data_IF_926372868507
#
_entry.id   IF_926372868507
#
_cell.length_a   1.000
_cell.length_b   1.000
_cell.length_c   1.000
_cell.angle_alpha   90.00
_cell.angle_beta   90.00
_cell.angle_gamma   90.00
#
_symmetry.space_group_name_H-M   'P 1'
#
loop_
_entity.id
_entity.type
_entity.pdbx_description
1 polymer ?
#
# COMPACT_ATOMS: atom_id res chain seq x y z
N UNK A 1 10.06 4.44 31.88
CA UNK A 1 8.16 4.13 31.72
C UNK A 1 8.43 3.78 30.08
N UNK A 2 7.08 2.80 29.97
CA UNK A 2 7.06 2.48 28.25
C UNK A 2 5.77 2.85 27.88
N UNK A 3 6.58 3.59 26.49
CA UNK A 3 5.79 4.57 25.48
C UNK A 3 5.23 4.17 24.35
N UNK A 4 3.96 3.92 23.86
CA UNK A 4 3.72 3.76 22.41
C UNK A 4 3.94 4.50 21.54
N UNK A 5 4.49 4.81 20.66
CA UNK A 5 4.08 5.97 19.55
C UNK A 5 3.97 5.22 18.36
N UNK A 6 3.04 5.94 17.34
CA UNK A 6 2.75 5.80 15.97
C UNK A 6 3.66 6.47 15.46
N UNK A 7 4.62 6.14 14.24
CA UNK A 7 5.27 6.92 13.16
C UNK A 7 4.88 6.89 11.66
N UNK A 8 4.41 8.18 11.77
CA UNK A 8 4.06 8.15 10.29
C UNK A 8 4.89 8.07 8.88
N UNK A 9 4.80 8.07 7.90
CA UNK A 9 5.91 7.58 6.74
C UNK A 9 5.23 7.87 5.74
N UNK A 10 5.98 8.07 4.54
CA UNK A 10 5.75 7.54 3.47
C UNK A 10 7.18 6.70 2.80
N UNK A 11 6.19 5.78 1.71
CA UNK A 11 7.48 4.89 1.18
C UNK A 11 7.05 4.97 -0.18
N UNK A 12 7.89 5.71 -1.20
CA UNK A 12 7.84 6.14 -2.62
C UNK A 12 8.95 6.03 -3.50
N UNK A 13 8.68 6.29 -4.62
CA UNK A 13 10.44 5.94 -5.61
C UNK A 13 10.67 4.67 -5.76
N UNK A 14 12.07 4.31 -5.67
CA UNK A 14 12.63 3.16 -5.71
C UNK A 14 12.15 2.46 -4.30
N UNK A 15 11.77 2.91 -3.21
CA UNK A 15 11.76 1.83 -1.68
C UNK A 15 10.37 1.02 -2.16
N UNK A 16 9.41 1.53 -3.58
CA UNK A 16 7.97 0.80 -3.82
C UNK A 16 8.49 -1.12 -4.34
N UNK A 17 9.55 -1.17 -4.70
CA UNK A 17 9.84 -2.22 -5.13
C UNK A 17 10.32 -3.52 -3.90
N UNK A 18 10.53 -3.00 -2.29
CA UNK A 18 11.02 -3.76 -1.32
C UNK A 18 9.91 -3.86 -0.74
N UNK A 19 10.15 -5.34 -0.33
CA UNK A 19 9.25 -6.10 0.08
C UNK A 19 8.18 -5.75 1.35
N UNK A 20 7.85 -6.38 1.81
CA UNK A 20 7.48 -6.14 3.89
C UNK A 20 8.52 -6.37 4.33
N UNK A 21 8.70 -7.64 4.18
CA UNK A 21 9.65 -8.22 5.04
C UNK A 21 11.10 -7.02 5.16
N UNK A 22 11.41 -6.96 3.97
CA UNK A 22 12.97 -5.77 3.89
C UNK A 22 12.40 -4.36 4.05
N UNK A 23 11.08 -3.98 4.08
CA UNK A 23 11.01 -2.53 4.69
C UNK A 23 10.94 -2.97 6.49
N UNK A 24 10.53 -3.78 7.13
CA UNK A 24 10.81 -4.56 8.23
C UNK A 24 12.16 -4.49 8.79
N UNK A 25 12.92 -4.90 8.25
CA UNK A 25 14.25 -5.10 7.90
C UNK A 25 14.82 -3.62 8.30
N UNK A 26 14.90 -2.78 6.94
CA UNK A 26 15.24 -1.31 6.83
C UNK A 26 15.37 -0.44 8.13
N UNK A 27 13.67 -0.43 8.65
CA UNK A 27 13.21 0.28 9.98
C UNK A 27 13.99 -0.63 10.69
N UNK A 28 14.45 -1.66 11.46
CA UNK A 28 15.20 -2.07 12.25
C UNK A 28 16.77 -1.66 12.36
N UNK A 29 17.32 -1.41 10.96
CA UNK A 29 18.39 -0.72 10.84
C UNK A 29 18.71 0.62 10.90
N UNK A 30 17.49 0.84 10.33
CA UNK A 30 17.50 2.67 10.67
C UNK A 30 17.25 2.96 12.47
N UNK A 31 16.53 2.09 12.95
CA UNK A 31 16.39 2.75 14.31
C UNK A 31 17.81 2.40 15.02
N UNK A 32 18.08 1.15 15.16
CA UNK A 32 19.93 1.02 15.55
C UNK A 32 20.76 1.92 14.69
N UNK A 33 20.76 2.62 13.72
CA UNK A 33 21.57 3.55 13.34
C UNK A 33 21.39 4.61 14.15
N UNK A 34 20.07 4.76 13.95
CA UNK A 34 19.75 6.17 15.20
C UNK A 34 20.23 5.82 16.46
N UNK A 35 20.45 5.13 17.19
CA UNK A 35 20.22 4.67 18.63
C UNK A 35 19.42 5.21 19.07
N UNK A 36 18.06 4.42 18.86
CA UNK A 36 16.71 5.24 19.26
C UNK A 36 16.55 4.53 21.25
N UNK A 37 15.92 4.60 22.12
CA UNK A 37 15.79 3.96 23.12
C UNK A 37 13.98 2.93 23.10
N UNK A 38 14.85 1.89 22.62
CA UNK A 38 13.76 1.19 21.93
C UNK A 38 13.51 -0.17 22.91
N UNK A 39 11.93 -0.73 23.06
CA UNK A 39 11.86 -2.11 23.59
C UNK A 39 11.84 -2.85 22.84
N UNK A 40 12.85 -3.95 23.17
CA UNK A 40 12.93 -5.17 22.68
C UNK A 40 12.10 -6.03 23.12
N UNK A 41 11.00 -7.73 22.32
CA UNK A 41 10.50 -8.27 22.62
C UNK A 41 11.83 -9.15 23.91
N UNK A 42 11.17 -9.83 24.49
CA UNK A 42 11.47 -10.89 25.73
C UNK A 42 11.45 -12.00 24.43
N UNK A 43 12.48 -13.17 25.04
CA UNK A 43 12.51 -14.71 24.58
C UNK A 43 14.37 -14.68 24.09
N UNK A 44 14.30 -15.59 22.81
CA UNK A 44 15.37 -16.38 22.71
C UNK A 44 15.67 -15.36 21.30
N UNK A 45 15.04 -14.87 20.44
CA UNK A 45 15.46 -14.07 19.32
C UNK A 45 14.74 -12.45 19.81
N UNK A 46 15.75 -11.40 20.90
CA UNK A 46 15.02 -10.25 20.62
C UNK A 46 15.08 -9.11 19.92
N UNK A 47 14.17 -8.84 19.06
CA UNK A 47 13.94 -7.90 18.09
C UNK A 47 12.90 -6.70 18.89
N UNK A 48 13.09 -5.75 17.71
CA UNK A 48 12.31 -4.19 18.48
C UNK A 48 11.37 -4.65 18.42
N UNK A 49 10.16 -4.19 19.33
CA UNK A 49 8.47 -4.15 18.78
C UNK A 49 8.31 -3.16 18.29
N UNK A 50 7.84 -3.57 16.58
CA UNK A 50 7.71 -2.86 15.64
C UNK A 50 6.20 -3.59 15.06
N UNK A 51 4.96 -3.06 14.64
CA UNK A 51 3.92 -3.14 14.22
C UNK A 51 3.24 -2.80 13.15
N UNK A 52 3.25 -2.92 11.82
CA UNK A 52 2.90 -1.71 10.88
C UNK A 52 1.47 -2.07 10.84
N UNK A 53 0.40 -0.55 10.47
CA UNK A 53 -1.23 -0.81 10.84
C UNK A 53 -1.60 -1.31 9.80
N UNK A 54 -0.83 -1.44 8.26
CA UNK A 54 -1.19 -2.12 7.32
C UNK A 54 -0.24 -2.71 6.36
N UNK A 55 0.06 -4.10 5.94
CA UNK A 55 1.02 -4.74 5.06
C UNK A 55 1.22 -3.78 3.68
N UNK A 56 2.14 -2.89 3.03
CA UNK A 56 2.02 -2.55 1.89
C UNK A 56 2.44 -3.61 0.92
N UNK A 57 1.38 -3.80 -0.16
CA UNK A 57 2.06 -4.85 -1.67
C UNK A 57 3.24 -4.57 -2.22
N UNK A 58 4.34 -5.43 -2.56
CA UNK A 58 5.50 -4.81 -3.37
C UNK A 58 4.83 -4.20 -4.74
N UNK A 59 5.64 -3.23 -5.16
CA UNK A 59 5.34 -2.52 -6.31
C UNK A 59 4.61 -0.99 -5.88
N UNK A 60 3.37 -0.94 -5.02
CA UNK A 60 3.16 0.16 -4.55
C UNK A 60 3.92 1.28 -3.83
N UNK A 61 3.63 2.35 -4.25
CA UNK A 61 3.84 3.42 -3.01
C UNK A 61 3.04 3.75 -2.17
N UNK A 62 3.53 3.55 -0.85
CA UNK A 62 2.31 4.63 0.16
C UNK A 62 2.80 6.50 0.76
N UNK A 63 1.83 7.03 1.03
CA UNK A 63 2.02 8.17 1.53
C UNK A 63 1.71 8.39 2.91
N UNK A 64 0.83 7.48 3.29
CA UNK A 64 0.17 8.01 4.45
C UNK A 64 0.26 6.28 5.74
N UNK A 65 1.36 5.48 5.16
CA UNK A 65 1.81 4.51 5.97
C UNK A 65 2.09 4.62 7.69
N UNK A 66 1.91 3.84 8.64
CA UNK A 66 2.11 3.95 9.51
C UNK A 66 2.41 2.54 10.35
N UNK A 67 3.25 2.71 11.30
CA UNK A 67 3.95 1.46 12.48
C UNK A 67 4.24 2.07 13.95
N UNK A 68 3.40 1.08 14.59
CA UNK A 68 3.94 1.16 16.34
C UNK A 68 4.56 0.73 16.95
N UNK A 69 6.03 2.08 17.40
CA UNK A 69 6.80 1.43 18.05
C UNK A 69 6.67 1.43 19.70
N UNK A 70 7.58 0.36 20.14
CA UNK A 70 7.72 1.26 21.71
C UNK A 70 8.79 1.60 22.20
N UNK A 71 9.11 3.01 22.81
CA UNK A 71 9.92 3.57 23.38
C UNK A 71 10.08 3.38 25.33
N UNK A 72 11.21 3.06 25.33
CA UNK A 72 11.58 2.63 27.02
C UNK A 72 12.43 3.80 27.64
N UNK A 73 12.43 5.37 27.18
CA UNK A 73 12.90 6.84 27.32
C UNK A 73 11.49 7.19 26.61
N UNK A 74 11.46 8.84 27.17
CA UNK A 74 10.34 9.70 26.61
C UNK A 74 11.57 10.51 26.09
N UNK A 75 11.37 10.68 24.52
CA UNK A 75 11.93 11.55 23.77
C UNK A 75 11.14 12.87 22.91
N UNK A 76 11.36 13.77 22.45
CA UNK A 76 10.63 14.58 21.92
C UNK A 76 10.37 14.33 20.49
N UNK A 77 9.31 14.30 19.74
CA UNK A 77 8.66 13.73 18.44
C UNK A 77 9.36 14.51 17.31
N UNK A 78 10.07 15.74 17.78
CA UNK A 78 10.89 16.31 16.24
C UNK A 78 12.48 15.43 16.33
N UNK A 79 13.02 15.26 17.50
CA UNK A 79 13.99 14.65 17.34
C UNK A 79 13.89 13.24 16.67
N UNK A 80 13.09 12.61 17.29
CA UNK A 80 12.65 10.98 17.16
C UNK A 80 12.80 11.19 15.26
N UNK A 81 11.91 12.16 14.77
CA UNK A 81 11.31 12.34 13.20
C UNK A 81 13.16 12.94 12.88
N UNK A 82 13.53 13.51 13.24
CA UNK A 82 15.21 13.61 12.68
C UNK A 82 15.95 12.47 13.01
N UNK A 83 16.63 11.92 13.55
CA UNK A 83 17.02 10.72 14.05
C UNK A 83 16.63 9.44 12.78
N UNK A 84 15.43 9.45 12.98
CA UNK A 84 14.88 7.93 12.22
C UNK A 84 14.77 8.67 10.62
N UNK A 85 14.60 9.54 10.11
CA UNK A 85 15.14 10.54 8.68
C UNK A 85 17.06 10.51 8.30
N UNK A 86 17.45 10.60 9.47
CA UNK A 86 19.04 10.23 9.09
C UNK A 86 19.27 9.23 8.80
N UNK A 87 18.48 7.94 9.37
CA UNK A 87 19.09 6.45 8.92
C UNK A 87 18.44 6.09 7.82
N UNK A 88 17.02 6.69 7.66
CA UNK A 88 16.20 5.83 6.51
C UNK A 88 16.61 6.44 5.07
N UNK A 89 16.46 5.23 4.27
CA UNK A 89 16.53 5.72 2.77
C UNK A 89 16.06 6.87 1.93
N UNK A 90 16.27 7.55 1.33
CA UNK A 90 15.99 8.66 0.71
C UNK A 90 13.90 8.90 -0.20
N UNK A 91 13.89 7.27 -0.10
CA UNK A 91 12.65 7.47 -0.34
C UNK A 91 11.40 6.91 0.27
N UNK A 92 12.83 6.92 1.83
CA UNK A 92 11.57 6.42 3.04
C UNK A 92 11.47 7.39 3.98
N UNK A 93 10.28 8.60 4.21
CA UNK A 93 10.51 9.23 5.25
C UNK A 93 9.30 9.05 5.84
N UNK A 94 10.04 9.66 7.06
CA UNK A 94 9.10 9.62 8.80
C UNK A 94 8.22 11.22 8.14
N UNK A 95 7.38 11.76 8.39
CA UNK A 95 6.41 12.93 8.69
C UNK A 95 6.05 13.64 10.15
N UNK A 96 5.74 12.30 10.34
CA UNK A 96 4.86 12.74 11.57
C UNK A 96 5.03 11.50 12.65
N UNK A 97 4.99 12.05 14.35
CA UNK A 97 4.70 10.94 15.07
C UNK A 97 3.98 11.57 15.67
N UNK A 98 2.69 10.23 16.32
CA UNK A 98 1.98 10.62 17.30
C UNK A 98 1.75 9.89 18.18
N UNK A 99 0.94 9.62 19.48
CA UNK A 99 0.35 8.47 19.88
C UNK A 99 -0.52 7.50 19.44
N UNK A 100 -0.89 6.92 19.77
CA UNK A 100 -1.63 5.69 19.04
C UNK A 100 -3.09 5.91 19.38
N UNK A 101 -3.94 6.74 18.59
CA UNK A 101 -5.41 6.44 19.29
C UNK A 101 -6.02 4.98 19.28
N UNK A 102 -5.92 4.51 17.82
CA UNK A 102 -6.39 3.51 17.52
C UNK A 102 -5.67 2.19 17.27
N UNK A 103 -6.08 1.15 17.39
CA UNK A 103 -5.12 0.05 16.76
C UNK A 103 -4.63 0.12 15.65
N UNK A 104 -3.52 -0.40 15.19
CA UNK A 104 -3.04 -0.33 14.11
C UNK A 104 -4.05 -1.57 12.84
N UNK A 105 -4.36 -2.60 13.96
CA UNK A 105 -5.25 -3.07 12.86
C UNK A 105 -6.99 -2.88 12.28
N UNK A 106 -6.82 -2.09 13.33
CA UNK A 106 -8.38 -1.46 12.97
C UNK A 106 -8.56 -0.67 11.58
N UNK A 107 -7.40 -0.22 11.22
CA UNK A 107 -7.46 0.01 9.48
C UNK A 107 -8.79 -0.57 8.35
N UNK A 108 -9.56 0.09 8.40
CA UNK A 108 -10.71 -1.23 7.45
C UNK A 108 -10.20 -0.87 6.02
N UNK A 109 -9.83 0.52 5.80
CA UNK A 109 -9.76 0.74 3.98
C UNK A 109 -8.58 0.83 3.89
N UNK A 110 -8.51 1.46 2.38
CA UNK A 110 -6.87 2.41 1.86
C UNK A 110 -8.08 2.89 0.69
N UNK A 111 -7.54 3.93 0.34
CA UNK A 111 -7.79 4.78 -0.89
C UNK A 111 -6.32 4.41 -2.14
N UNK A 112 -6.92 3.98 -2.78
CA UNK A 112 -5.65 3.73 -3.72
C UNK A 112 -5.58 4.58 -5.07
N UNK A 113 -4.63 5.48 -5.12
CA UNK A 113 -4.41 6.20 -6.57
C UNK A 113 -3.68 5.19 -7.60
N UNK A 114 -4.49 4.96 -8.60
CA UNK A 114 -4.01 4.09 -10.23
C UNK A 114 -3.58 5.18 -11.19
N UNK A 115 -2.85 4.75 -11.67
CA UNK A 115 -1.96 5.78 -12.93
C UNK A 115 -2.30 4.74 -14.11
N UNK A 116 -2.47 4.95 -15.47
CA UNK A 116 -2.60 4.26 -16.67
C UNK A 116 -1.76 5.17 -17.34
N UNK A 117 -1.01 4.92 -18.05
CA UNK A 117 -0.23 5.96 -18.79
C UNK A 117 -0.64 5.78 -20.25
N UNK A 118 -1.50 6.40 -21.08
CA UNK A 118 -2.13 5.52 -22.11
C UNK A 118 -2.36 7.16 -23.11
N UNK A 119 -2.25 7.20 -24.83
CA UNK A 119 -2.18 8.08 -25.44
C UNK A 119 -3.50 8.71 -25.26
N UNK A 120 -4.73 8.09 -25.30
CA UNK A 120 -5.95 8.51 -24.98
C UNK A 120 -6.72 8.18 -23.96
N UNK A 121 -6.98 9.30 -23.19
CA UNK A 121 -7.61 8.95 -21.64
C UNK A 121 -9.00 8.95 -21.37
N UNK A 122 -9.18 9.61 -22.72
CA UNK A 122 -11.13 9.53 -22.59
C UNK A 122 -11.55 8.25 -23.67
N UNK A 123 -11.04 7.55 -24.28
CA UNK A 123 -11.05 6.31 -24.33
C UNK A 123 -11.00 5.11 -23.34
N UNK A 124 -9.92 5.19 -22.94
CA UNK A 124 -9.45 4.36 -21.69
C UNK A 124 -10.67 4.53 -20.46
N UNK A 125 -11.10 5.93 -20.54
CA UNK A 125 -11.84 5.62 -19.29
C UNK A 125 -13.07 5.26 -19.95
N UNK A 126 -13.55 5.37 -21.59
CA UNK A 126 -15.12 4.56 -21.51
C UNK A 126 -14.68 3.27 -21.84
N UNK A 127 -13.55 2.51 -22.61
CA UNK A 127 -13.69 1.23 -21.66
C UNK A 127 -14.14 0.35 -20.68
N UNK A 128 -13.13 1.47 -19.11
CA UNK A 128 -13.22 1.30 -18.12
C UNK A 128 -14.66 1.36 -17.46
N UNK A 129 -15.27 2.28 -17.49
CA UNK A 129 -16.83 2.37 -17.83
C UNK A 129 -17.59 1.48 -18.47
N UNK A 130 -17.48 0.67 -19.33
CA UNK A 130 -18.07 -0.16 -20.10
C UNK A 130 -17.97 -1.18 -19.23
N UNK A 131 -16.40 -2.02 -18.59
CA UNK A 131 -16.67 -2.68 -18.07
C UNK A 131 -16.99 -3.10 -16.60
N UNK A 132 -17.17 -1.69 -16.01
CA UNK A 132 -17.81 -1.78 -14.69
C UNK A 132 -18.94 -1.73 -14.81
N UNK A 133 -19.49 -1.41 -16.18
CA UNK A 133 -21.17 -1.47 -16.41
C UNK A 133 -21.94 -3.01 -16.37
N UNK A 134 -20.60 -4.31 -16.53
CA UNK A 134 -21.07 -5.71 -16.94
C UNK A 134 -21.87 -6.41 -15.52
N UNK A 135 -22.64 -6.80 -15.52
CA UNK A 135 -23.52 -7.12 -14.24
C UNK A 135 -22.12 -7.76 -13.34
N UNK A 136 -21.12 -9.01 -13.05
CA UNK A 136 -20.55 -9.19 -12.78
C UNK A 136 -19.03 -8.64 -13.25
N UNK A 137 -18.15 -8.86 -12.27
CA UNK A 137 -16.66 -8.77 -12.49
C UNK A 137 -15.87 -9.60 -11.29
N UNK A 138 -15.66 -10.86 -12.40
CA UNK A 138 -14.95 -12.50 -11.89
C UNK A 138 -13.77 -12.25 -12.12
N UNK A 139 -13.01 -12.57 -10.98
CA UNK A 139 -11.64 -12.88 -11.02
C UNK A 139 -11.61 -14.56 -10.42
N UNK A 140 -10.30 -14.75 -10.82
CA UNK A 140 -9.78 -15.72 -10.03
C UNK A 140 -8.70 -15.47 -8.92
N UNK A 141 -9.36 -15.47 -7.86
CA UNK A 141 -8.12 -15.33 -7.14
C UNK A 141 -7.22 -16.67 -6.15
N UNK A 142 -6.11 -16.80 -6.29
CA UNK A 142 -4.99 -17.84 -5.81
C UNK A 142 -5.04 -17.50 -4.39
N UNK A 143 -5.36 -18.77 -3.38
CA UNK A 143 -5.22 -18.54 -2.37
C UNK A 143 -4.54 -20.09 -1.60
N UNK A 144 -3.63 -19.90 -0.81
CA UNK A 144 -3.20 -21.25 0.17
C UNK A 144 -4.12 -22.48 -0.38
N UNK A 145 -5.33 -22.29 -0.36
CA UNK A 145 -6.38 -23.24 -0.13
C UNK A 145 -6.75 -23.44 -1.38
N UNK A 146 -6.56 -22.89 -2.36
CA UNK A 146 -6.81 -23.50 -3.97
C UNK A 146 -7.10 -21.84 -4.77
N UNK A 147 -8.03 -22.32 -5.77
CA UNK A 147 -8.15 -21.11 -6.67
C UNK A 147 -10.09 -20.66 -6.10
N UNK A 148 -10.08 -19.25 -5.97
CA UNK A 148 -11.44 -18.69 -5.40
C UNK A 148 -12.43 -18.18 -7.09
N UNK A 149 -13.07 -17.95 -7.29
CA UNK A 149 -14.18 -17.08 -8.14
C UNK A 149 -14.26 -15.93 -7.18
N UNK A 150 -13.94 -14.98 -7.20
CA UNK A 150 -14.47 -13.60 -6.49
C UNK A 150 -15.26 -12.88 -7.62
N UNK A 151 -16.52 -12.16 -7.06
CA UNK A 151 -16.65 -10.91 -7.57
C UNK A 151 -16.17 -9.97 -7.36
N UNK A 152 -15.43 -9.01 -7.95
CA UNK A 152 -14.83 -7.64 -7.39
C UNK A 152 -15.64 -6.29 -7.61
N UNK A 153 -16.88 -6.66 -8.49
CA UNK A 153 -17.63 -5.44 -9.03
C UNK A 153 -18.02 -4.39 -8.02
N UNK A 154 -18.58 -5.01 -6.59
CA UNK A 154 -18.93 -4.27 -5.45
C UNK A 154 -17.84 -3.45 -5.20
N UNK A 155 -16.36 -3.69 -5.16
CA UNK A 155 -15.30 -3.23 -4.61
C UNK A 155 -15.27 -1.63 -5.33
N UNK A 156 -15.64 -1.35 -6.99
CA UNK A 156 -14.95 -0.91 -7.81
C UNK A 156 -16.33 0.01 -8.16
N UNK A 157 -17.17 -0.19 -7.79
CA UNK A 157 -18.35 0.35 -8.03
C UNK A 157 -18.04 2.40 -7.65
N UNK A 158 -17.66 2.61 -6.90
CA UNK A 158 -17.40 3.94 -6.52
C UNK A 158 -15.83 4.42 -6.81
N UNK A 159 -15.20 4.05 -7.98
CA UNK A 159 -14.11 4.60 -8.80
C UNK A 159 -14.60 5.80 -9.27
N UNK A 160 -13.36 6.66 -9.37
CA UNK A 160 -13.48 7.58 -9.82
C UNK A 160 -12.07 7.87 -10.97
N UNK A 161 -12.56 8.86 -12.02
CA UNK A 161 -11.96 8.60 -13.18
C UNK A 161 -11.12 10.35 -13.07
N UNK A 162 -10.06 10.81 -13.58
CA UNK A 162 -9.37 11.68 -13.76
C UNK A 162 -8.36 11.60 -15.03
N UNK A 163 -9.09 12.48 -16.31
CA UNK A 163 -8.15 12.69 -17.31
C UNK A 163 -6.98 13.56 -17.42
N UNK A 164 -6.12 13.09 -17.47
CA UNK A 164 -4.86 13.81 -17.30
C UNK A 164 -4.01 13.77 -18.86
N UNK A 165 -2.76 14.75 -19.24
CA UNK A 165 -2.36 14.54 -20.03
C UNK A 165 -1.28 13.43 -20.34
N UNK A 166 -1.47 12.94 -21.37
CA UNK A 166 -1.28 11.22 -21.79
C UNK A 166 -1.46 10.14 -20.25
N UNK A 167 -2.78 10.31 -19.02
CA UNK A 167 -2.55 9.58 -18.24
C UNK A 167 -3.86 9.26 -17.86
N UNK A 168 -4.13 8.19 -17.90
CA UNK A 168 -5.67 8.41 -17.08
C UNK A 168 -5.54 7.89 -15.59
N UNK A 169 -5.93 8.99 -14.33
CA UNK A 169 -5.81 8.55 -13.10
C UNK A 169 -7.32 7.82 -12.62
N UNK A 170 -7.08 6.84 -11.51
CA UNK A 170 -8.40 6.56 -11.21
C UNK A 170 -8.00 6.24 -9.95
N UNK A 171 -9.19 6.49 -8.88
CA UNK A 171 -9.06 6.64 -7.62
C UNK A 171 -10.46 5.25 -7.29
N UNK A 172 -9.55 4.63 -6.16
CA UNK A 172 -11.25 3.83 -5.64
C UNK A 172 -10.61 3.77 -3.82
N UNK A 173 -11.65 3.63 -3.54
CA UNK A 173 -11.29 2.93 -1.69
C UNK A 173 -11.46 1.96 -1.66
N UNK A 174 -10.68 0.87 -1.07
CA UNK A 174 -10.76 -0.80 -1.23
C UNK A 174 -10.88 -1.20 0.33
N UNK A 175 -11.50 -2.06 0.91
CA UNK A 175 -11.04 -2.81 2.28
C UNK A 175 -9.45 -3.50 2.29
N UNK A 176 -9.08 -2.85 2.93
CA UNK A 176 -7.29 -3.24 3.69
C UNK A 176 -7.08 -3.67 5.15
N UNK A 177 -5.80 -3.84 5.31
CA UNK A 177 -5.64 -4.43 6.42
C UNK A 177 -5.69 -5.93 6.73
N UNK A 178 -5.28 -6.45 8.11
CA UNK A 178 -5.20 -7.59 8.14
C UNK A 178 -6.37 -8.98 8.33
N UNK A 179 -7.66 -8.18 8.17
CA UNK A 179 -8.78 -9.14 7.75
C UNK A 179 -9.10 -9.86 6.85
N UNK A 180 -7.84 -8.89 5.58
CA UNK A 180 -8.06 -9.40 4.73
C UNK A 180 -8.44 -8.50 3.13
N UNK A 181 -7.46 -8.15 2.25
CA UNK A 181 -7.62 -6.91 1.62
C UNK A 181 -8.19 -6.96 -0.23
N UNK A 182 -8.58 -6.08 -0.82
CA UNK A 182 -8.72 -6.23 -2.32
C UNK A 182 -7.48 -6.02 -2.80
N UNK A 183 -6.57 -6.37 -3.66
CA UNK A 183 -5.50 -5.90 -4.32
C UNK A 183 -6.29 -5.18 -5.65
N UNK A 184 -5.69 -4.18 -5.57
CA UNK A 184 -6.64 -2.57 -7.00
C UNK A 184 -6.19 -3.52 -8.46
N UNK A 185 -5.05 -3.97 -8.56
CA UNK A 185 -4.37 -4.48 -9.68
C UNK A 185 -5.35 -5.48 -9.87
N UNK A 186 -6.44 -6.46 -9.51
CA UNK A 186 -7.33 -7.34 -9.89
C UNK A 186 -7.83 -6.51 -10.98
N UNK A 187 -8.20 -5.07 -10.80
CA UNK A 187 -9.59 -4.90 -11.52
C UNK A 187 -8.42 -4.22 -13.05
N UNK A 188 -7.41 -4.31 -13.25
CA UNK A 188 -6.30 -4.12 -14.32
C UNK A 188 -6.28 -5.00 -14.84
N UNK A 189 -6.10 -6.03 -13.98
CA UNK A 189 -5.77 -7.37 -14.81
C UNK A 189 -7.07 -8.04 -15.49
N UNK A 190 -8.52 -7.66 -14.72
CA UNK A 190 -9.94 -8.01 -15.47
C UNK A 190 -9.94 -7.50 -16.56
N UNK A 191 -9.31 -5.89 -16.93
CA UNK A 191 -9.44 -5.18 -18.16
C UNK A 191 -8.38 -5.83 -19.65
N UNK A 192 -6.86 -6.36 -18.60
CA UNK A 192 -6.53 -6.86 -19.55
C UNK A 192 -6.79 -8.33 -20.33
N UNK A 193 -7.86 -8.95 -19.56
CA UNK A 193 -8.18 -10.69 -19.79
C UNK A 193 -9.27 -9.93 -20.69
N UNK A 194 -10.27 -8.57 -20.83
CA UNK A 194 -11.64 -8.95 -21.31
C UNK A 194 -11.70 -7.77 -22.33
N UNK A 195 -10.31 -7.14 -23.10
CA UNK A 195 -10.19 -6.22 -23.69
C UNK A 195 -9.07 -6.51 -24.69
N UNK A 196 -9.67 -7.14 -25.85
CA UNK A 196 -9.09 -7.31 -27.27
C UNK A 196 -7.46 -6.92 -27.05
N UNK A 197 -6.38 -7.35 -27.20
CA UNK A 197 -5.06 -6.98 -27.41
C UNK A 197 -4.88 -5.67 -28.38
N UNK A 198 -4.21 -4.44 -28.66
CA UNK A 198 -4.29 -3.66 -29.47
C UNK A 198 -2.87 -4.56 -30.58
N UNK A 199 -2.41 -5.83 -30.44
CA UNK A 199 -1.88 -6.59 -31.31
C UNK A 199 -3.19 -7.80 -31.86
N UNK A 200 -3.71 -7.83 -31.41
CA UNK A 200 -5.15 -9.09 -31.86
C UNK A 200 -5.58 -7.89 -33.39
N UNK A 201 -5.89 -6.49 -33.14
CA UNK A 201 -6.76 -5.57 -34.19
C UNK A 201 -5.63 -5.62 -35.51
N UNK A 202 -4.49 -6.28 -35.26
CA UNK A 202 -3.66 -6.29 -36.42
C UNK A 202 -3.58 -7.64 -37.10
N UNK A 203 -4.22 -8.52 -36.53
CA UNK A 203 -4.45 -10.02 -37.67
C UNK A 203 -5.36 -10.12 -38.10
N UNK A 204 -6.09 -9.41 -38.59
CA UNK A 204 -7.46 -9.32 -38.95
C UNK A 204 -7.44 -8.44 -40.12
N UNK A 205 -6.76 -8.47 -40.87
CA UNK A 205 -6.43 -8.46 -42.85
C UNK A 205 -5.51 -9.18 -43.56
#
# INVERSE_FOLDING_TARGET
MRKDVRVWFSKTGTARYISHLDLNRCMSRAFHKAKLPLWYTEGFNPHVFLTFAAPLSLGFEGRHESMDIRLIEDMPYPELIEKLNAGLPHDIRVWAVTEPEMKGNDVANAEYILRLECEDPAFEKSEMQRVLAEPELTVKKHSKKGEKIVDIKPYFENMTFEEKPNCLEMTVRLPAGNQGGINPTLFVDCLLYTSPSPRDRTRSR
#
